data_IF_986422669475
#
_entry.id   IF_986422669475
#
_cell.length_a   1.000
_cell.length_b   1.000
_cell.length_c   1.000
_cell.angle_alpha   90.00
_cell.angle_beta   90.00
_cell.angle_gamma   90.00
#
_symmetry.space_group_name_H-M   'P 1'
#
loop_
_entity.id
_entity.type
_entity.pdbx_description
1 polymer ?
#
# COMPACT_ATOMS: atom_id res chain seq x y z
N UNK A 1 -12.77 21.01 8.97
CA UNK A 1 -14.28 20.88 8.96
C UNK A 1 -14.84 21.14 7.38
N UNK A 2 -15.35 21.92 6.48
CA UNK A 2 -16.18 22.49 5.51
C UNK A 2 -15.77 21.57 4.21
N UNK A 3 -14.41 20.94 3.91
CA UNK A 3 -13.91 19.68 3.03
C UNK A 3 -14.48 18.38 3.69
N UNK A 4 -14.72 18.11 4.64
CA UNK A 4 -15.18 16.89 5.73
C UNK A 4 -16.42 16.78 5.30
N UNK A 5 -17.50 18.05 5.58
CA UNK A 5 -18.52 17.56 5.54
C UNK A 5 -19.52 17.85 4.52
N UNK A 6 -18.21 18.19 3.36
CA UNK A 6 -19.07 18.14 1.56
C UNK A 6 -18.65 16.92 1.44
N UNK A 7 -17.41 15.99 1.65
CA UNK A 7 -17.38 14.88 1.05
C UNK A 7 -18.32 14.17 1.64
N UNK A 8 -19.01 14.23 2.63
CA UNK A 8 -20.05 13.69 2.98
C UNK A 8 -21.53 13.37 1.91
N UNK A 9 -21.38 14.99 1.56
CA UNK A 9 -22.49 14.96 0.55
C UNK A 9 -22.42 14.00 -0.92
N UNK A 10 -21.10 14.04 -0.76
CA UNK A 10 -20.43 13.35 -1.85
C UNK A 10 -20.50 11.69 -1.61
N UNK A 11 -21.05 11.45 -0.65
CA UNK A 11 -21.44 9.52 -0.30
C UNK A 11 -20.23 9.14 0.59
N UNK A 12 -18.86 9.77 1.12
CA UNK A 12 -18.21 9.03 2.07
C UNK A 12 -18.27 9.44 3.13
N UNK A 13 -18.37 7.75 4.18
CA UNK A 13 -18.48 8.36 5.64
C UNK A 13 -17.69 8.48 6.69
N UNK A 14 -17.87 8.60 7.80
CA UNK A 14 -16.75 9.15 9.02
C UNK A 14 -15.92 7.67 9.11
N UNK A 15 -14.47 7.80 9.26
CA UNK A 15 -13.51 6.89 9.14
C UNK A 15 -13.15 7.01 10.46
N UNK A 16 -13.36 8.04 11.21
CA UNK A 16 -13.20 7.77 12.75
C UNK A 16 -14.42 6.65 13.52
N UNK A 17 -14.25 5.87 14.82
CA UNK A 17 -15.24 5.79 15.19
C UNK A 17 -16.55 6.96 15.76
N UNK A 18 -17.54 6.32 15.04
CA UNK A 18 -18.82 7.50 15.28
C UNK A 18 -19.72 6.91 17.23
N UNK A 19 -19.27 5.85 17.86
CA UNK A 19 -19.46 5.52 18.67
C UNK A 19 -18.76 5.73 19.97
N UNK A 20 -17.06 6.27 19.62
CA UNK A 20 -16.11 6.42 20.24
C UNK A 20 -15.93 5.34 21.19
N UNK A 21 -16.33 3.62 20.25
CA UNK A 21 -15.81 2.49 20.79
C UNK A 21 -13.97 2.28 21.25
N UNK A 22 -13.31 3.20 20.97
CA UNK A 22 -11.59 3.11 20.89
C UNK A 22 -11.10 2.38 19.84
N UNK A 23 -11.95 1.88 19.01
CA UNK A 23 -11.14 1.04 17.47
C UNK A 23 -10.35 2.45 17.49
N UNK A 24 -8.97 1.43 17.14
CA UNK A 24 -8.13 2.70 15.62
C UNK A 24 -8.56 3.10 14.38
N UNK A 25 -8.42 4.39 14.42
CA UNK A 25 -8.99 4.42 12.97
C UNK A 25 -7.56 5.17 12.34
N UNK A 26 -7.92 5.52 10.94
CA UNK A 26 -7.09 6.59 10.33
C UNK A 26 -6.16 8.02 11.09
N UNK A 27 -6.99 8.61 11.73
CA UNK A 27 -6.15 9.75 12.67
C UNK A 27 -6.64 11.21 11.18
N UNK A 28 -4.89 11.51 11.74
CA UNK A 28 -4.87 12.42 11.07
C UNK A 28 -4.67 12.05 9.41
N UNK A 29 -4.30 11.08 8.97
CA UNK A 29 -4.02 10.62 7.53
C UNK A 29 -5.47 11.10 6.61
N UNK A 30 -6.35 10.92 7.02
CA UNK A 30 -7.36 11.19 6.61
C UNK A 30 -8.20 12.67 6.58
N UNK A 31 -9.01 12.87 5.66
CA UNK A 31 -9.95 14.37 5.69
C UNK A 31 -11.22 13.79 6.46
N UNK A 32 -12.03 12.50 6.32
CA UNK A 32 -12.84 11.73 6.90
C UNK A 32 -12.73 11.20 8.56
N UNK A 33 -11.13 11.71 8.77
CA UNK A 33 -11.25 11.54 10.44
C UNK A 33 -10.41 12.90 10.71
N UNK A 34 -9.54 12.81 11.71
CA UNK A 34 -8.99 13.79 12.60
C UNK A 34 -8.14 14.71 11.68
N UNK A 35 -7.50 14.17 9.97
CA UNK A 35 -7.33 15.19 8.99
C UNK A 35 -7.90 16.49 8.91
N UNK A 36 -8.52 16.59 9.31
CA UNK A 36 -9.65 17.54 8.94
C UNK A 36 -9.71 19.10 10.39
N UNK A 37 -8.63 18.52 11.54
CA UNK A 37 -8.20 19.32 12.29
C UNK A 37 -6.77 19.60 12.39
N UNK A 38 -6.32 19.06 10.96
CA UNK A 38 -4.50 19.58 11.00
C UNK A 38 -4.62 21.25 11.18
N UNK A 39 -3.36 22.00 11.58
CA UNK A 39 -3.23 23.06 11.06
C UNK A 39 -4.62 24.07 12.25
N UNK A 40 -4.69 23.27 13.20
CA UNK A 40 -5.92 23.95 13.90
C UNK A 40 -7.00 24.18 13.39
N UNK A 41 -7.29 23.34 12.25
CA UNK A 41 -8.60 23.10 10.97
C UNK A 41 -7.99 24.21 9.64
N UNK A 42 -7.32 24.80 9.75
CA UNK A 42 -6.88 26.14 8.56
C UNK A 42 -6.38 24.90 7.57
N UNK A 43 -5.56 23.95 7.57
CA UNK A 43 -5.23 23.04 6.12
C UNK A 43 -5.46 21.66 6.57
N UNK A 44 -6.34 21.21 5.72
CA UNK A 44 -7.02 19.72 5.82
C UNK A 44 -5.94 19.33 5.13
N UNK A 45 -5.71 17.42 5.15
CA UNK A 45 -4.79 16.95 4.15
C UNK A 45 -5.99 17.00 3.11
N UNK A 46 -4.34 16.34 1.68
CA UNK A 46 -5.50 16.05 0.42
C UNK A 46 -6.44 14.76 0.36
N UNK A 47 -7.49 14.49 0.11
CA UNK A 47 -7.73 13.31 -0.12
C UNK A 47 -7.15 12.12 -0.32
N UNK A 48 -7.48 11.19 0.72
CA UNK A 48 -6.38 10.04 0.67
C UNK A 48 -6.37 9.28 -0.63
N UNK A 49 -5.64 8.36 -1.21
CA UNK A 49 -6.53 7.30 -2.09
C UNK A 49 -7.22 6.48 -2.63
N UNK A 50 -7.81 6.04 -1.42
CA UNK A 50 -9.21 5.56 -0.79
C UNK A 50 -10.19 5.98 -1.16
N UNK A 51 -10.46 7.59 -0.68
CA UNK A 51 -11.51 8.72 -0.56
C UNK A 51 -11.47 9.09 -2.07
N UNK A 52 -10.39 9.16 -3.17
CA UNK A 52 -10.30 9.55 -4.05
C UNK A 52 -10.88 8.66 -5.27
N UNK A 53 -10.22 7.33 -4.99
CA UNK A 53 -11.10 6.33 -5.46
C UNK A 53 -12.30 5.78 -5.66
N UNK A 54 -12.81 6.51 -4.23
CA UNK A 54 -14.92 5.79 -3.72
C UNK A 54 -15.28 7.38 -4.89
N UNK A 55 -14.06 8.52 -5.04
CA UNK A 55 -15.31 9.65 -5.96
C UNK A 55 -14.75 9.68 -7.60
N UNK A 56 -14.47 8.27 -7.65
CA UNK A 56 -14.04 7.97 -9.01
C UNK A 56 -13.11 8.88 -9.33
N UNK A 57 -12.49 9.71 -9.01
CA UNK A 57 -11.18 10.96 -9.22
C UNK A 57 -9.59 9.77 -9.16
N UNK A 58 -9.53 8.56 -8.96
CA UNK A 58 -8.69 8.05 -9.07
C UNK A 58 -8.81 6.03 -9.21
N UNK A 59 -8.26 5.81 -10.68
CA UNK A 59 -8.25 3.98 -10.37
C UNK A 59 -7.06 3.86 -9.99
N UNK A 60 -6.70 3.41 -8.90
CA UNK A 60 -5.19 2.38 -8.49
C UNK A 60 -4.94 1.85 -9.25
N UNK A 61 -3.59 1.49 -10.15
CA UNK A 61 -3.21 0.30 -10.77
C UNK A 61 -2.65 -1.24 -10.05
N UNK A 62 -3.84 -2.04 -10.81
CA UNK A 62 -3.50 -3.49 -9.43
C UNK A 62 -2.14 -4.53 -9.56
N UNK A 63 -1.47 -4.57 -8.45
CA UNK A 63 -0.48 -4.92 -8.30
C UNK A 63 -0.85 -6.58 -8.36
N UNK A 64 -0.37 -7.16 -9.57
CA UNK A 64 -1.12 -8.61 -9.39
C UNK A 64 0.47 -9.60 -9.64
N UNK A 65 1.36 -8.65 -10.63
CA UNK A 65 2.76 -9.70 -10.98
C UNK A 65 4.00 -9.05 -10.28
N UNK A 66 4.53 -9.85 -10.01
CA UNK A 66 6.20 -9.35 -9.61
C UNK A 66 6.78 -7.98 -10.46
N UNK A 67 7.02 -6.70 -9.73
CA UNK A 67 7.62 -6.01 -10.18
C UNK A 67 7.94 -5.03 -9.14
N UNK A 68 9.17 -4.11 -10.07
CA UNK A 68 9.37 -2.97 -8.96
C UNK A 68 8.91 -1.72 -9.51
N UNK A 69 8.19 -1.15 -8.33
CA UNK A 69 7.48 -0.19 -8.02
C UNK A 69 8.40 1.49 -7.75
N UNK A 70 7.80 2.08 -8.51
CA UNK A 70 8.10 3.73 -8.33
C UNK A 70 7.40 4.21 -8.21
N UNK A 71 7.15 5.39 -6.93
CA UNK A 71 5.67 6.06 -6.39
C UNK A 71 5.87 7.62 -6.56
N UNK A 72 5.48 8.17 -6.91
CA UNK A 72 5.72 9.95 -7.17
C UNK A 72 4.80 10.28 -5.82
N UNK A 73 4.89 11.16 -5.18
CA UNK A 73 3.61 11.84 -3.91
C UNK A 73 2.64 12.25 -4.79
N UNK A 74 1.31 11.65 -3.98
CA UNK A 74 0.05 12.41 -4.10
C UNK A 74 0.14 13.86 -4.23
N UNK A 75 0.01 14.85 -5.20
CA UNK A 75 -0.03 16.34 -4.72
C UNK A 75 -0.43 17.38 -5.82
N UNK A 76 -1.12 18.03 -4.95
CA UNK A 76 -2.09 19.54 -5.78
C UNK A 76 -1.71 20.06 -6.70
N UNK A 77 -0.30 20.04 -6.94
CA UNK A 77 0.76 20.79 -7.66
C UNK A 77 0.70 20.45 -9.38
N UNK A 78 0.47 19.05 -9.29
CA UNK A 78 1.23 17.39 -10.45
C UNK A 78 0.20 17.20 -10.39
N UNK A 79 -0.18 16.47 -11.39
CA UNK A 79 -1.52 15.28 -12.35
C UNK A 79 -1.01 14.03 -11.96
N UNK A 80 -0.37 14.36 -10.79
CA UNK A 80 0.23 12.75 -10.20
C UNK A 80 -0.32 11.66 -9.35
N UNK A 81 -1.36 10.75 -9.56
CA UNK A 81 -2.46 9.90 -8.94
C UNK A 81 -1.47 8.61 -8.79
N UNK A 82 0.08 8.32 -8.69
CA UNK A 82 0.86 6.89 -8.28
C UNK A 82 -0.20 6.10 -7.15
N UNK A 83 -1.46 5.87 -7.42
CA UNK A 83 -1.35 4.79 -5.83
C UNK A 83 -1.88 3.13 -6.73
N UNK A 84 -1.99 2.15 -6.53
CA UNK A 84 -1.81 0.84 -6.33
C UNK A 84 -2.54 0.19 -5.72
N UNK A 85 -3.43 -0.85 -6.17
CA UNK A 85 -4.28 -1.81 -5.23
C UNK A 85 -3.61 -3.15 -4.78
N UNK A 86 -3.61 -3.93 -4.11
CA UNK A 86 -3.50 -5.05 -3.69
C UNK A 86 -5.02 -6.04 -3.44
N UNK A 87 -5.08 -6.63 -4.40
CA UNK A 87 -6.69 -7.36 -4.20
C UNK A 87 -6.39 -8.65 -2.79
N UNK A 88 -7.18 -9.31 -2.40
CA UNK A 88 -7.07 -10.61 -1.21
C UNK A 88 -8.16 -11.38 -1.97
N UNK A 89 -8.00 -12.25 -1.87
CA UNK A 89 -9.02 -13.44 -2.38
C UNK A 89 -10.54 -13.04 -2.18
N UNK A 90 -10.79 -11.79 -0.95
CA UNK A 90 -12.37 -11.76 -0.59
C UNK A 90 -12.32 -10.27 -1.33
N UNK A 91 -13.22 -10.22 -2.51
CA UNK A 91 -13.57 -9.37 -3.38
C UNK A 91 -14.01 -7.66 -2.43
N UNK A 92 -14.04 -8.10 -1.59
CA UNK A 92 -14.44 -6.69 -0.68
C UNK A 92 -13.44 -5.98 0.18
N UNK A 93 -12.10 -7.05 0.01
CA UNK A 93 -10.76 -6.75 1.30
C UNK A 93 -9.70 -6.72 0.56
N UNK A 94 -9.25 -5.25 0.54
CA UNK A 94 -7.97 -4.80 -0.37
C UNK A 94 -7.06 -4.12 0.08
N UNK A 95 -5.64 -3.77 -0.17
CA UNK A 95 -5.04 -2.89 0.24
C UNK A 95 -4.77 -1.51 -0.61
N UNK A 96 -4.95 -0.32 -0.19
CA UNK A 96 -4.05 0.49 -1.42
C UNK A 96 -2.93 1.34 -1.15
N UNK A 97 -2.06 1.37 -1.83
CA UNK A 97 -0.83 2.19 -1.72
C UNK A 97 -0.91 3.53 -2.06
N UNK A 98 -0.18 4.09 -1.18
CA UNK A 98 0.15 5.91 -1.55
C UNK A 98 1.24 6.35 -1.13
N UNK A 99 1.79 7.30 -1.73
CA UNK A 99 3.02 7.99 -1.41
C UNK A 99 2.47 9.26 -0.91
N UNK A 100 2.87 9.67 0.42
CA UNK A 100 2.48 10.89 1.16
C UNK A 100 3.55 11.84 1.52
N UNK A 101 3.82 12.94 1.27
CA UNK A 101 4.48 13.98 1.56
C UNK A 101 3.95 14.99 1.89
N UNK A 102 5.12 15.56 3.09
CA UNK A 102 5.02 17.05 3.48
C UNK A 102 5.03 18.13 2.72
N UNK A 103 3.99 18.17 1.85
CA UNK A 103 4.19 19.54 0.91
C UNK A 103 2.67 20.14 0.38
N UNK A 104 2.25 21.06 0.25
CA UNK A 104 1.22 21.40 -0.46
C UNK A 104 -0.02 21.51 0.74
N UNK A 105 -0.73 20.67 0.65
CA UNK A 105 -2.14 20.67 1.42
C UNK A 105 -1.44 19.91 2.48
N UNK A 106 -0.50 18.93 2.22
CA UNK A 106 -0.12 17.90 3.37
C UNK A 106 0.87 18.22 4.17
N UNK A 107 1.39 19.68 3.60
CA UNK A 107 2.86 20.18 4.46
C UNK A 107 2.58 20.34 6.25
N UNK A 108 1.42 19.63 6.76
CA UNK A 108 0.95 19.81 8.18
C UNK A 108 0.84 17.91 8.37
N UNK A 109 0.95 17.17 7.56
CA UNK A 109 0.89 15.68 8.22
C UNK A 109 1.97 15.55 9.23
N UNK A 110 1.78 14.62 10.06
CA UNK A 110 2.59 14.22 11.10
C UNK A 110 3.50 13.51 10.45
N UNK A 111 3.80 12.31 9.72
CA UNK A 111 4.64 11.71 8.55
C UNK A 111 4.42 11.72 7.50
N UNK A 112 5.43 10.67 6.87
CA UNK A 112 5.54 10.93 5.15
C UNK A 112 6.07 9.94 4.85
N UNK A 113 5.91 9.53 3.68
CA UNK A 113 6.28 8.21 3.12
C UNK A 113 5.15 7.15 2.30
N UNK A 114 5.31 6.12 2.26
CA UNK A 114 4.77 5.04 1.67
C UNK A 114 3.33 4.75 2.84
N UNK A 115 2.13 5.00 2.93
CA UNK A 115 0.78 4.68 3.26
C UNK A 115 0.26 3.21 2.76
N UNK A 116 0.24 2.17 3.45
CA UNK A 116 -0.76 1.56 3.64
C UNK A 116 -2.29 0.96 3.89
N UNK A 117 -3.04 1.20 3.08
CA UNK A 117 -4.12 1.47 3.75
C UNK A 117 -4.75 0.14 3.54
N UNK A 118 -5.76 -0.80 4.69
CA UNK A 118 -6.23 -1.69 4.57
C UNK A 118 -7.87 -1.80 4.90
N UNK A 119 -8.42 -2.17 3.70
CA UNK A 119 -10.04 -1.97 3.85
C UNK A 119 -10.28 -3.11 3.76
N UNK A 120 -11.64 -3.42 4.21
CA UNK A 120 -12.62 -4.25 4.05
C UNK A 120 -14.21 -3.31 3.65
N UNK A 121 -14.23 -3.22 2.64
CA UNK A 121 -15.70 -2.91 2.41
C UNK A 121 -16.95 -3.50 2.80
N UNK A 122 -17.79 -2.63 3.65
CA UNK A 122 -19.21 -3.80 3.89
C UNK A 122 -20.29 -2.19 3.96
N UNK A 123 -20.84 -2.70 2.64
CA UNK A 123 -21.51 -1.61 2.20
C UNK A 123 -22.74 -0.89 3.35
N UNK A 124 -23.15 -1.60 4.41
CA UNK A 124 -23.98 -1.81 4.64
C UNK A 124 -23.62 -0.60 6.17
N UNK A 125 -22.03 -0.78 6.46
CA UNK A 125 -21.54 -0.18 6.85
C UNK A 125 -20.92 1.48 6.61
N UNK A 126 -20.80 1.24 5.38
CA UNK A 126 -20.79 2.57 4.64
C UNK A 126 -21.48 3.59 4.83
N UNK A 127 -23.10 2.94 4.52
CA UNK A 127 -24.47 3.37 4.19
C UNK A 127 -24.54 3.86 5.68
N UNK A 128 -24.30 3.18 6.84
CA UNK A 128 -24.94 3.85 8.17
C UNK A 128 -24.01 4.68 8.71
N UNK A 129 -22.46 4.88 8.15
CA UNK A 129 -21.85 5.76 8.87
C UNK A 129 -21.06 4.70 9.91
N UNK A 130 -20.79 3.50 10.12
CA UNK A 130 -20.47 2.41 11.07
C UNK A 130 -19.19 1.83 10.43
N UNK A 131 -18.07 2.47 9.89
CA UNK A 131 -17.03 2.12 9.16
C UNK A 131 -16.37 1.13 10.23
N UNK A 132 -16.07 2.15 11.36
CA UNK A 132 -14.96 1.60 12.60
C UNK A 132 -15.41 1.78 13.85
N UNK A 133 -16.90 1.23 13.90
CA UNK A 133 -17.70 1.14 15.18
C UNK A 133 -17.73 -0.52 16.04
N UNK A 134 -18.00 -1.44 15.02
CA UNK A 134 -17.97 -2.58 15.70
C UNK A 134 -16.55 -3.64 15.68
N UNK A 135 -16.13 -3.19 14.94
CA UNK A 135 -15.11 -3.66 14.12
C UNK A 135 -14.29 -2.89 13.30
N UNK A 136 -12.60 -2.59 13.19
CA UNK A 136 -12.31 -1.81 12.12
C UNK A 136 -12.47 -2.35 10.84
N UNK A 137 -12.75 -1.79 9.99
CA UNK A 137 -12.95 -2.08 8.26
C UNK A 137 -12.29 -0.86 7.55
N UNK A 138 -11.62 -0.12 8.32
CA UNK A 138 -10.69 0.62 7.51
C UNK A 138 -9.35 1.37 8.24
N UNK A 139 -8.27 1.13 7.81
CA UNK A 139 -7.30 1.63 8.59
C UNK A 139 -5.87 1.82 7.64
N UNK A 140 -5.25 2.49 8.11
CA UNK A 140 -3.60 2.11 7.54
C UNK A 140 -2.76 1.02 8.58
N UNK A 141 -1.65 0.63 8.18
CA UNK A 141 -1.23 -0.75 8.76
C UNK A 141 0.33 0.34 9.33
N UNK A 142 0.49 0.27 10.27
CA UNK A 142 1.36 1.33 10.94
C UNK A 142 2.58 0.84 10.67
N UNK A 143 3.79 1.87 10.21
CA UNK A 143 5.27 1.18 9.87
C UNK A 143 6.06 0.65 11.56
N UNK A 144 5.48 1.29 12.58
CA UNK A 144 6.44 1.17 13.41
C UNK A 144 5.31 0.22 14.67
N UNK A 145 4.29 -0.44 13.69
CA UNK A 145 3.00 -0.99 14.55
C UNK A 145 2.67 -0.59 15.93
N UNK A 146 2.46 0.44 16.06
CA UNK A 146 1.78 1.21 17.10
C UNK A 146 0.90 1.77 16.82
N UNK A 147 -0.53 1.40 17.08
CA UNK A 147 -1.96 2.21 17.07
C UNK A 147 -1.90 3.03 18.66
N UNK A 148 -1.40 4.33 18.09
CA UNK A 148 -1.57 5.28 18.89
C UNK A 148 -1.44 6.56 18.20
N UNK A 149 -2.25 7.42 17.82
CA UNK A 149 -2.23 8.83 17.74
C UNK A 149 -1.12 9.68 18.59
N UNK A 150 -0.05 9.14 19.32
CA UNK A 150 0.78 9.87 19.43
C UNK A 150 2.20 10.12 18.46
N UNK A 151 1.99 8.75 17.78
CA UNK A 151 3.32 7.95 17.00
C UNK A 151 3.04 8.09 15.85
N UNK A 152 1.67 8.75 15.14
CA UNK A 152 1.63 9.15 13.73
C UNK A 152 2.52 9.14 12.19
N UNK A 153 4.02 9.81 13.27
CA UNK A 153 5.07 10.07 12.60
C UNK A 153 5.48 8.90 11.97
N UNK A 154 5.71 7.74 12.58
CA UNK A 154 6.14 6.39 12.40
C UNK A 154 4.87 5.51 11.65
N UNK A 155 4.02 5.72 11.28
CA UNK A 155 3.19 5.20 10.35
C UNK A 155 3.44 4.14 9.17
N UNK A 156 4.10 5.70 8.41
CA UNK A 156 4.41 5.49 7.10
C UNK A 156 5.85 4.66 6.65
N UNK A 157 6.04 3.85 5.59
CA UNK A 157 6.93 3.20 5.44
C UNK A 157 7.84 4.03 4.96
N UNK A 158 9.11 3.63 4.80
CA UNK A 158 10.25 2.98 5.95
C UNK A 158 10.05 3.86 7.39
N UNK A 159 9.42 4.97 7.11
CA UNK A 159 8.93 6.10 8.11
C UNK A 159 10.21 5.89 9.33
N UNK A 160 9.86 6.51 10.40
CA UNK A 160 11.20 6.93 11.53
C UNK A 160 11.20 5.42 12.06
N UNK A 161 10.39 4.47 12.09
CA UNK A 161 11.26 3.28 12.51
C UNK A 161 11.36 2.44 11.28
N UNK A 162 12.04 2.91 10.26
CA UNK A 162 12.69 2.39 9.22
C UNK A 162 12.80 0.85 8.73
N UNK A 163 11.08 0.43 8.42
CA UNK A 163 10.59 -0.35 8.30
C UNK A 163 10.60 -0.60 6.32
N UNK A 164 11.68 -1.32 6.35
CA UNK A 164 11.51 -1.22 4.71
C UNK A 164 11.35 -2.84 4.08
N UNK A 165 10.25 -3.77 4.70
CA UNK A 165 9.30 -4.61 3.98
C UNK A 165 8.13 -4.85 5.16
N UNK A 166 6.86 -5.32 4.40
CA UNK A 166 5.79 -5.87 4.80
C UNK A 166 5.37 -7.11 3.85
N UNK A 167 5.50 -8.41 4.56
CA UNK A 167 5.29 -9.48 3.92
C UNK A 167 4.42 -10.43 5.08
N UNK A 168 4.30 -11.73 4.67
CA UNK A 168 3.59 -12.37 5.64
C UNK A 168 4.01 -12.94 6.75
N UNK A 169 5.25 -12.59 7.26
CA UNK A 169 6.14 -12.87 8.06
C UNK A 169 6.96 -12.04 8.71
N UNK A 170 6.47 -10.29 8.49
CA UNK A 170 6.84 -9.14 9.07
C UNK A 170 5.60 -8.65 10.61
N UNK A 171 6.49 -8.27 11.02
CA UNK A 171 5.44 -7.12 12.08
C UNK A 171 5.85 -5.90 12.20
N UNK A 172 5.32 -4.96 11.37
CA UNK A 172 3.49 -5.45 10.79
C UNK A 172 3.78 -6.38 9.61
N UNK A 173 2.09 -6.99 9.56
CA UNK A 173 1.80 -7.44 8.10
C UNK A 173 0.85 -6.90 7.06
N UNK A 174 1.17 -7.55 5.79
CA UNK A 174 -0.27 -7.44 5.51
C UNK A 174 -1.24 -8.77 5.55
N UNK A 175 -1.81 -8.75 6.52
CA UNK A 175 -2.62 -9.82 7.19
C UNK A 175 -3.94 -9.86 6.78
N UNK A 176 -4.98 -9.95 6.49
CA UNK A 176 -6.32 -9.76 5.39
C UNK A 176 -7.20 -10.58 7.28
N UNK A 177 -8.03 -9.96 7.23
CA UNK A 177 -8.85 -10.49 8.35
C UNK A 177 -9.51 -11.46 8.11
N UNK A 178 -9.45 -12.35 6.97
CA UNK A 178 -9.84 -13.77 6.71
C UNK A 178 -8.87 -14.83 7.15
N UNK A 179 -7.42 -14.33 7.55
CA UNK A 179 -6.57 -14.88 8.18
C UNK A 179 -5.54 -16.11 7.28
N UNK A 180 -6.03 -15.70 5.89
CA UNK A 180 -5.09 -16.32 5.35
C UNK A 180 -4.24 -15.59 4.88
N UNK A 181 -2.72 -15.69 4.33
CA UNK A 181 -1.30 -15.30 4.06
C UNK A 181 -1.70 -14.78 2.54
N UNK A 182 -1.88 -13.57 2.28
CA UNK A 182 -1.62 -12.96 1.13
C UNK A 182 -0.63 -13.24 -0.29
N UNK A 183 0.39 -13.60 0.24
CA UNK A 183 1.85 -13.66 -0.69
C UNK A 183 1.80 -13.38 -1.81
N UNK A 184 2.14 -11.72 -0.80
CA UNK A 184 2.18 -10.46 -1.60
C UNK A 184 3.30 -9.54 -0.97
N UNK A 185 4.36 -10.11 -0.75
CA UNK A 185 5.29 -9.31 -0.09
C UNK A 185 5.62 -7.97 -1.25
N UNK A 186 6.13 -7.09 -0.34
CA UNK A 186 6.65 -6.01 -0.27
C UNK A 186 7.89 -5.80 0.12
N UNK A 187 8.79 -5.39 -0.26
CA UNK A 187 10.19 -5.46 0.09
C UNK A 187 11.37 -4.67 -0.59
N UNK A 188 12.33 -3.90 0.38
CA UNK A 188 12.84 -3.03 -0.12
C UNK A 188 12.67 -1.64 -0.31
N UNK A 189 11.62 -1.21 0.65
CA UNK A 189 10.67 0.29 0.57
C UNK A 189 12.05 1.45 1.01
N UNK A 190 12.09 2.38 0.01
CA UNK A 190 13.07 3.32 -0.02
C UNK A 190 11.92 4.67 0.39
N UNK A 191 13.02 5.54 0.49
CA UNK A 191 12.64 7.32 0.53
C UNK A 191 13.63 8.14 -0.13
N UNK A 192 13.55 8.28 -1.53
CA UNK A 192 14.60 8.98 -1.96
C UNK A 192 13.72 10.88 -2.71
N UNK A 193 14.43 11.77 -1.69
CA UNK A 193 13.61 12.75 -2.48
C UNK A 193 12.18 12.96 -2.74
N UNK A 194 11.42 12.61 -1.60
CA UNK A 194 9.91 12.09 -2.14
C UNK A 194 9.84 10.86 -2.33
N UNK A 195 10.60 10.23 -3.16
CA UNK A 195 9.94 9.14 -4.08
C UNK A 195 10.02 8.28 -3.40
N UNK A 196 9.23 7.03 -3.33
CA UNK A 196 8.84 6.31 -2.48
C UNK A 196 9.20 4.89 -4.01
N UNK A 197 10.01 3.91 -3.67
CA UNK A 197 10.70 3.12 -4.39
C UNK A 197 10.58 1.56 -3.79
N UNK A 198 9.83 0.30 -4.07
CA UNK A 198 9.87 -0.88 -3.46
C UNK A 198 9.38 -1.98 -4.84
N UNK A 199 10.08 -3.49 -4.22
CA UNK A 199 9.50 -4.67 -5.08
C UNK A 199 8.88 -5.43 -4.92
N UNK A 200 7.25 -5.26 -5.17
CA UNK A 200 6.54 -6.22 -4.95
C UNK A 200 6.79 -7.66 -5.92
N UNK A 201 6.29 -8.73 -5.02
CA UNK A 201 6.72 -9.99 -5.42
C UNK A 201 7.82 -10.32 -5.44
N UNK A 202 9.07 -9.67 -5.17
CA UNK A 202 10.90 -9.81 -5.20
C UNK A 202 11.10 -9.00 -6.72
N UNK A 203 9.83 -8.05 -7.18
CA UNK A 203 10.49 -7.22 -7.83
C UNK A 203 10.80 -7.79 -9.82
N UNK A 204 10.56 -7.23 -10.73
CA UNK A 204 10.71 -7.57 -11.88
C UNK A 204 11.80 -8.74 -12.25
N UNK A 205 11.66 -9.92 -12.88
CA UNK A 205 12.35 -10.56 -13.46
C UNK A 205 13.43 -10.11 -14.47
N UNK A 206 14.63 -9.42 -13.56
CA UNK A 206 15.54 -9.00 -14.66
C UNK A 206 16.60 -10.18 -15.38
N UNK A 207 16.78 -11.36 -14.63
CA UNK A 207 17.09 -12.00 -15.01
C UNK A 207 16.59 -13.06 -16.59
N UNK A 208 15.89 -12.12 -17.40
CA UNK A 208 15.17 -12.70 -18.13
C UNK A 208 14.39 -14.52 -18.73
N UNK A 209 14.05 -15.12 -19.47
CA UNK A 209 13.17 -15.82 -19.60
C UNK A 209 14.76 -17.04 -19.30
N UNK A 210 15.03 -18.49 -18.79
CA UNK A 210 15.94 -19.58 -19.25
C UNK A 210 15.07 -19.83 -20.25
N UNK A 211 15.85 -19.85 -21.91
CA UNK A 211 15.51 -20.73 -23.29
C UNK A 211 16.33 -21.84 -23.11
N UNK A 212 15.67 -23.24 -22.80
CA UNK A 212 16.18 -24.11 -23.42
C UNK A 212 16.46 -24.70 -24.64
N UNK A 213 17.95 -24.71 -25.08
CA UNK A 213 17.91 -25.40 -26.15
C UNK A 213 18.16 -26.21 -27.10
N UNK A 214 18.52 -26.95 -28.18
CA UNK A 214 18.40 -28.26 -28.61
C UNK A 214 19.68 -28.56 -27.31
N UNK A 215 19.50 -30.10 -27.07
CA UNK A 215 20.74 -31.12 -26.41
C UNK A 215 21.68 -31.13 -27.87
N UNK A 216 23.20 -31.22 -26.93
CA UNK A 216 24.21 -31.59 -27.96
C UNK A 216 25.01 -33.15 -27.26
N UNK A 217 25.97 -33.65 -27.94
CA UNK A 217 26.51 -34.85 -27.88
C UNK A 217 25.63 -36.01 -27.09
N UNK A 218 24.34 -36.18 -27.71
CA UNK A 218 23.60 -36.99 -27.25
C UNK A 218 24.01 -38.41 -27.18
N UNK A 219 24.62 -39.36 -26.40
CA UNK A 219 24.64 -40.80 -26.25
C UNK A 219 23.75 -41.53 -24.79
N UNK A 220 23.74 -43.31 -25.16
CA UNK A 220 23.40 -43.76 -24.33
C UNK A 220 23.25 -43.20 -22.36
N UNK A 221 24.67 -42.72 -22.49
CA UNK A 221 24.28 -42.42 -21.08
C UNK A 221 25.20 -41.08 -20.79
N UNK A 222 24.07 -40.25 -21.53
CA UNK A 222 24.54 -38.59 -21.21
C UNK A 222 24.12 -37.82 -22.44
N UNK A 223 23.74 -36.27 -22.34
CA UNK A 223 23.96 -35.44 -23.22
C UNK A 223 24.53 -34.30 -22.82
N UNK A 224 24.50 -33.18 -23.92
CA UNK A 224 25.14 -31.29 -23.00
C UNK A 224 24.01 -30.94 -23.23
N UNK A 225 23.24 -30.21 -21.81
CA UNK A 225 22.04 -29.09 -22.20
C UNK A 225 23.02 -28.05 -22.22
N UNK A 226 21.72 -27.50 -23.26
CA UNK A 226 22.43 -26.04 -23.77
C UNK A 226 21.07 -25.13 -23.31
N UNK A 227 21.42 -23.82 -22.43
CA UNK A 227 20.50 -22.53 -23.08
C UNK A 227 21.25 -21.39 -22.96
N UNK A 228 20.25 -20.10 -23.07
CA UNK A 228 20.88 -18.83 -23.41
C UNK A 228 21.43 -18.44 -22.42
N UNK A 229 22.25 -17.75 -22.43
CA UNK A 229 22.91 -16.96 -21.11
C UNK A 229 22.18 -16.10 -20.28
N UNK A 230 21.70 -15.93 -19.39
CA UNK A 230 20.72 -15.00 -18.46
C UNK A 230 21.53 -14.27 -18.15
N UNK A 231 21.52 -12.71 -18.37
CA UNK A 231 21.69 -11.54 -17.82
C UNK A 231 21.97 -11.61 -16.45
N UNK A 232 23.04 -11.21 -16.04
CA UNK A 232 23.48 -11.44 -14.28
C UNK A 232 23.60 -12.30 -13.55
N UNK A 233 22.97 -13.78 -14.29
CA UNK A 233 22.99 -14.89 -13.78
C UNK A 233 24.55 -15.47 -12.90
N UNK A 234 24.61 -15.80 -11.73
CA UNK A 234 25.72 -16.52 -11.16
C UNK A 234 26.47 -17.68 -11.55
N UNK A 235 25.16 -18.68 -12.03
CA UNK A 235 25.16 -19.99 -11.88
C UNK A 235 23.64 -20.31 -12.53
N UNK A 236 24.03 -21.77 -13.04
CA UNK A 236 22.57 -22.70 -13.31
C UNK A 236 22.55 -23.56 -11.96
N UNK A 237 21.16 -24.26 -11.86
CA UNK A 237 20.73 -25.75 -11.41
C UNK A 237 19.99 -26.32 -12.60
N UNK A 238 20.68 -27.22 -12.55
CA UNK A 238 19.39 -28.06 -13.71
C UNK A 238 19.33 -29.58 -12.76
N UNK A 239 18.32 -29.77 -13.14
CA UNK A 239 17.70 -31.08 -12.53
C UNK A 239 17.06 -31.90 -13.94
N UNK A 240 17.39 -33.07 -13.94
CA UNK A 240 17.17 -34.28 -14.79
C UNK A 240 16.42 -35.01 -13.71
#
# INVERSE_FOLDING_TARGET
VFCHEFSHVRGLPDLYSTNYSGAFTPGTWSLMDQGSYNSASRTPPLHTAYERYCFGWLEPTELKDPCNVTMRPISDIGFYDDAYIIKTSNPYEYYILENRQKAGWDKYLKGHGLLVWHINFVPDMWNMNLCNVSKQHIDVIEADNKKDYYTVEGDAFPGTANVTALTDDTTPGMDPWTGEKLHAPITGIKEIDGIITFMFKGGANIFGEIVANPATDIKAGGFTANWNAVNMATGYLLSV
#
